data_IF_571083475581
#
_entry.id   IF_571083475581
#
_cell.length_a   1.000
_cell.length_b   1.000
_cell.length_c   1.000
_cell.angle_alpha   90.00
_cell.angle_beta   90.00
_cell.angle_gamma   90.00
#
_symmetry.space_group_name_H-M   'P 1'
#
loop_
_entity.id
_entity.type
_entity.pdbx_description
1 polymer ?
#
# COMPACT_ATOMS: atom_id res chain seq x y z
N UNK A 1 22.76 16.95 31.23
CA UNK A 1 21.81 15.76 30.90
C UNK A 1 20.72 16.79 29.83
N UNK A 2 20.32 17.48 30.20
CA UNK A 2 18.87 18.39 29.69
C UNK A 2 19.54 19.27 28.32
N UNK A 3 20.52 19.71 28.74
CA UNK A 3 21.20 20.89 27.87
C UNK A 3 21.83 19.91 26.37
N UNK A 4 22.51 19.11 26.87
CA UNK A 4 23.12 18.52 25.73
C UNK A 4 21.73 17.70 24.26
N UNK A 5 20.93 16.85 25.33
CA UNK A 5 19.90 16.98 24.70
C UNK A 5 19.54 17.95 23.73
N UNK A 6 18.98 18.75 24.14
CA UNK A 6 18.42 20.33 23.38
C UNK A 6 19.41 20.84 22.46
N UNK A 7 20.57 20.99 22.57
CA UNK A 7 21.87 20.71 21.85
C UNK A 7 22.12 20.15 20.61
N UNK A 8 21.55 19.04 20.72
CA UNK A 8 21.77 17.79 19.83
C UNK A 8 19.87 18.34 18.98
N UNK A 9 18.70 18.52 19.61
CA UNK A 9 17.82 18.70 19.24
C UNK A 9 17.58 20.24 18.26
N UNK A 10 18.65 21.36 18.34
CA UNK A 10 18.53 22.11 17.57
C UNK A 10 20.41 22.14 16.79
N UNK A 11 21.03 20.90 16.76
CA UNK A 11 21.79 20.63 15.79
C UNK A 11 20.96 19.73 14.77
N UNK A 12 20.14 19.07 14.53
CA UNK A 12 19.48 18.23 13.54
C UNK A 12 18.17 19.42 12.99
N UNK A 13 17.48 20.49 14.05
CA UNK A 13 17.07 21.42 13.25
C UNK A 13 17.68 22.54 11.94
N UNK A 14 19.05 22.77 12.63
CA UNK A 14 19.53 23.45 11.59
C UNK A 14 20.28 22.90 10.48
N UNK A 15 20.32 21.22 10.62
CA UNK A 15 20.71 20.59 9.34
C UNK A 15 19.47 20.45 8.51
N UNK A 16 18.31 20.38 9.05
CA UNK A 16 16.91 20.69 8.12
C UNK A 16 16.83 21.80 7.70
N UNK A 17 16.83 22.98 8.07
CA UNK A 17 16.50 24.09 7.80
C UNK A 17 18.09 24.63 6.73
N UNK A 18 18.96 24.01 6.90
CA UNK A 18 19.85 24.32 6.14
C UNK A 18 19.72 23.26 4.89
N UNK A 19 19.56 22.23 4.79
CA UNK A 19 18.83 21.40 3.52
C UNK A 19 17.60 22.31 3.19
N UNK A 20 15.77 22.46 3.80
CA UNK A 20 14.97 23.00 3.37
C UNK A 20 15.65 24.95 2.42
N UNK A 21 16.27 25.32 2.97
CA UNK A 21 17.22 27.02 2.40
C UNK A 21 17.85 25.97 0.82
N UNK A 22 17.93 25.31 0.64
CA UNK A 22 18.57 24.58 -1.08
C UNK A 22 17.00 24.14 -2.14
N UNK A 23 15.95 24.67 -1.58
CA UNK A 23 14.67 24.21 -2.12
C UNK A 23 14.48 22.63 -2.39
N UNK A 24 14.90 21.54 -1.52
CA UNK A 24 14.78 20.30 -2.16
C UNK A 24 13.54 20.03 -2.60
N UNK A 25 13.12 18.64 -3.22
CA UNK A 25 12.18 18.18 -3.28
C UNK A 25 11.42 17.54 -1.87
N UNK A 26 10.17 17.14 -1.70
CA UNK A 26 9.98 16.80 -0.30
C UNK A 26 10.16 15.22 -0.51
N UNK A 27 10.26 14.10 -1.02
CA UNK A 27 11.26 12.79 -0.72
C UNK A 27 12.44 12.73 -0.36
N UNK A 28 13.53 14.11 -1.16
CA UNK A 28 14.46 14.00 -0.92
C UNK A 28 14.78 14.93 0.76
N UNK A 29 13.62 15.64 0.70
CA UNK A 29 13.79 16.37 2.58
C UNK A 29 13.37 15.47 3.53
N UNK A 30 12.11 14.37 3.02
CA UNK A 30 12.12 13.28 4.17
C UNK A 30 13.09 12.46 4.28
N UNK A 31 13.90 11.47 3.31
CA UNK A 31 14.90 10.20 3.11
C UNK A 31 16.00 11.03 3.86
N UNK A 32 16.22 12.27 3.70
CA UNK A 32 17.65 12.96 4.40
C UNK A 32 17.35 13.42 5.80
N UNK A 33 16.45 13.19 6.19
CA UNK A 33 15.84 14.22 7.18
C UNK A 33 14.87 13.12 8.80
N UNK A 34 14.06 12.73 7.93
CA UNK A 34 13.03 11.71 8.62
C UNK A 34 13.02 10.23 8.33
N UNK A 35 14.14 10.02 7.69
CA UNK A 35 13.58 8.56 6.32
C UNK A 35 14.69 7.78 7.29
N UNK A 36 14.82 6.45 7.09
CA UNK A 36 15.75 5.43 8.15
C UNK A 36 16.89 5.72 8.48
N UNK A 37 18.07 6.40 7.17
CA UNK A 37 19.30 7.16 7.56
C UNK A 37 19.29 8.23 7.51
N UNK A 38 18.12 8.97 7.96
CA UNK A 38 17.93 10.50 8.22
C UNK A 38 18.64 11.40 9.38
N UNK A 39 18.98 12.59 9.18
CA UNK A 39 19.84 12.89 10.33
C UNK A 39 19.17 12.92 11.66
N UNK A 40 17.85 12.63 11.56
CA UNK A 40 16.80 12.54 12.94
C UNK A 40 17.34 10.96 13.59
N UNK A 41 17.27 9.77 12.94
CA UNK A 41 17.44 8.72 13.47
C UNK A 41 19.24 8.42 13.61
N UNK A 42 19.72 9.54 13.00
CA UNK A 42 21.24 9.45 13.13
C UNK A 42 21.56 10.31 14.59
N UNK A 43 21.21 11.51 15.20
CA UNK A 43 20.93 12.16 15.82
C UNK A 43 20.44 11.21 17.62
N UNK A 44 19.51 10.69 17.01
CA UNK A 44 18.92 9.78 17.99
C UNK A 44 18.93 8.53 17.85
N UNK A 45 19.51 7.29 18.23
CA UNK A 45 19.73 6.52 17.93
C UNK A 45 19.29 5.56 18.70
N UNK A 46 18.49 5.67 19.68
CA UNK A 46 17.64 5.09 20.86
C UNK A 46 16.16 5.75 20.83
N UNK A 47 15.22 4.41 21.03
CA UNK A 47 13.75 4.61 20.73
C UNK A 47 13.32 6.02 21.76
N UNK A 48 13.87 5.95 22.92
CA UNK A 48 13.63 6.80 24.03
C UNK A 48 14.18 8.29 23.96
N UNK A 49 14.90 8.39 22.83
CA UNK A 49 15.84 9.38 22.86
C UNK A 49 14.69 10.37 21.42
N UNK A 50 14.36 9.46 20.61
CA UNK A 50 13.76 9.97 19.66
C UNK A 50 12.08 10.04 19.66
N UNK A 51 11.75 8.76 20.35
CA UNK A 51 10.06 10.10 21.34
C UNK A 51 10.10 10.92 22.03
N UNK A 52 10.98 11.48 22.41
CA UNK A 52 11.12 12.68 23.51
C UNK A 52 11.62 13.84 22.20
N UNK A 53 12.33 13.73 21.12
CA UNK A 53 12.41 14.61 20.30
C UNK A 53 11.31 14.48 19.26
N UNK A 54 10.21 13.43 19.02
CA UNK A 54 9.20 13.70 18.50
C UNK A 54 8.23 14.50 19.38
N UNK A 55 8.75 14.57 20.20
CA UNK A 55 7.20 15.74 21.24
C UNK A 55 8.28 16.96 21.22
N UNK A 56 8.98 17.66 20.61
CA UNK A 56 9.64 18.89 20.67
C UNK A 56 9.14 19.43 19.95
N UNK A 57 9.32 20.98 19.78
CA UNK A 57 9.28 22.02 19.22
C UNK A 57 10.10 21.90 17.46
N UNK A 58 11.18 21.64 17.73
CA UNK A 58 12.23 21.55 16.89
C UNK A 58 11.57 20.41 15.44
N UNK A 59 10.70 19.65 16.22
CA UNK A 59 10.56 18.34 15.25
C UNK A 59 9.44 18.77 14.75
N UNK A 60 8.52 19.65 15.38
CA UNK A 60 6.96 20.20 14.38
C UNK A 60 7.50 21.20 13.51
N UNK A 61 8.67 21.89 13.78
CA UNK A 61 9.26 23.09 12.98
C UNK A 61 9.84 22.13 11.28
N UNK A 62 10.07 21.05 11.87
CA UNK A 62 10.55 19.96 10.85
C UNK A 62 8.99 19.48 10.42
N UNK A 63 8.52 18.74 10.42
CA UNK A 63 7.06 18.91 10.01
C UNK A 63 6.60 19.94 9.18
N UNK A 64 6.31 20.88 9.87
CA UNK A 64 5.84 22.12 9.24
C UNK A 64 6.60 22.32 7.91
N UNK A 65 7.83 22.59 7.73
CA UNK A 65 8.89 22.58 6.43
C UNK A 65 8.42 21.21 5.25
N UNK A 66 8.28 20.09 5.96
CA UNK A 66 8.27 18.82 4.92
C UNK A 66 6.72 19.11 4.56
N UNK A 67 5.83 19.79 5.40
CA UNK A 67 4.35 19.97 4.54
C UNK A 67 3.87 21.22 3.16
N UNK A 68 4.91 21.68 3.87
CA UNK A 68 4.95 22.97 2.50
C UNK A 68 5.84 23.18 1.39
N UNK A 69 6.77 21.87 1.68
CA UNK A 69 7.53 21.36 0.18
C UNK A 69 6.17 20.68 -0.52
N UNK A 70 5.53 19.54 0.44
CA UNK A 70 4.75 18.77 -0.18
C UNK A 70 3.59 19.60 -0.77
N UNK A 71 3.16 20.73 -0.51
CA UNK A 71 2.41 21.63 -1.00
C UNK A 71 2.88 21.84 -2.49
N UNK A 72 4.19 22.68 -2.33
CA UNK A 72 5.00 23.02 -3.45
C UNK A 72 4.98 22.29 -4.84
N UNK A 73 5.04 21.41 -4.69
CA UNK A 73 4.96 20.24 -5.81
C UNK A 73 3.95 19.43 -6.06
N UNK A 74 3.02 19.68 -6.77
CA UNK A 74 2.10 18.55 -7.33
C UNK A 74 2.51 17.76 -8.71
N UNK A 75 3.20 18.29 -9.20
CA UNK A 75 4.03 18.19 -10.46
C UNK A 75 4.65 16.98 -10.56
N UNK A 76 4.03 15.93 -11.14
CA UNK A 76 4.61 14.56 -11.24
C UNK A 76 5.91 14.50 -11.70
N UNK A 77 6.84 14.68 -11.20
CA UNK A 77 8.63 14.54 -11.89
C UNK A 77 8.57 12.54 -11.79
N UNK A 78 8.88 11.81 -12.46
CA UNK A 78 9.34 10.06 -12.71
C UNK A 78 10.20 10.16 -12.69
N UNK A 79 11.04 10.74 -12.20
CA UNK A 79 12.14 9.74 -12.48
C UNK A 79 12.74 10.28 -10.41
N UNK A 80 11.86 10.87 -10.26
CA UNK A 80 12.72 11.33 -8.62
C UNK A 80 12.93 10.07 -7.51
N UNK A 81 11.76 9.17 -7.40
CA UNK A 81 12.06 8.08 -6.36
C UNK A 81 10.41 6.95 -6.71
N UNK A 82 11.13 6.01 -6.89
CA UNK A 82 10.39 4.39 -7.28
C UNK A 82 9.32 4.21 -5.98
N UNK A 83 7.84 4.80 -6.20
CA UNK A 83 6.92 4.79 -5.87
C UNK A 83 7.10 3.20 -5.31
N UNK A 84 6.11 2.85 -4.01
CA UNK A 84 6.31 1.40 -3.72
C UNK A 84 4.47 1.51 -3.01
N UNK A 85 3.31 0.69 -2.87
CA UNK A 85 2.03 0.48 -2.90
C UNK A 85 1.82 -0.13 -1.99
N UNK A 86 1.45 0.23 -0.51
CA UNK A 86 0.85 -0.57 0.39
C UNK A 86 -0.39 -0.76 0.43
N UNK A 87 -1.34 -1.61 1.13
CA UNK A 87 -2.50 -1.91 1.18
C UNK A 87 -3.29 -2.37 2.74
N UNK A 88 -3.45 -1.70 3.02
CA UNK A 88 -4.28 -1.58 4.50
C UNK A 88 -5.60 -1.87 4.45
N UNK A 89 -5.92 -2.94 5.51
CA UNK A 89 -7.34 -3.64 5.85
C UNK A 89 -7.86 -2.53 6.64
N UNK A 90 -9.23 -1.70 6.30
CA UNK A 90 -9.43 -1.06 7.27
C UNK A 90 -11.32 -1.51 7.13
N UNK A 91 -12.04 -1.55 8.52
CA UNK A 91 -13.11 -1.33 8.90
C UNK A 91 -13.82 -0.34 8.30
N UNK A 92 -14.90 -1.01 7.55
CA UNK A 92 -15.93 -0.32 6.66
C UNK A 92 -16.24 1.52 6.68
N UNK A 93 -16.30 1.57 8.41
CA UNK A 93 -16.77 2.68 8.90
C UNK A 93 -15.71 3.82 9.37
N UNK A 94 -14.64 3.16 9.21
CA UNK A 94 -13.46 3.91 9.65
C UNK A 94 -12.74 4.67 7.92
N UNK A 95 -13.31 3.28 6.80
CA UNK A 95 -13.51 3.94 5.45
C UNK A 95 -14.14 4.79 4.64
N UNK A 96 -15.00 5.13 5.34
CA UNK A 96 -16.37 6.09 5.02
C UNK A 96 -16.25 7.21 5.75
N UNK A 97 -15.43 7.24 6.70
CA UNK A 97 -15.33 7.90 7.61
C UNK A 97 -13.62 9.20 6.79
N UNK A 98 -13.08 8.16 6.54
CA UNK A 98 -11.85 8.90 5.63
C UNK A 98 -12.13 9.82 4.20
N UNK A 99 -13.18 8.99 3.76
CA UNK A 99 -14.01 9.43 2.77
C UNK A 99 -14.56 10.84 2.63
N UNK A 100 -15.20 10.79 4.06
CA UNK A 100 -16.08 12.34 4.18
C UNK A 100 -14.74 13.12 4.19
N UNK A 101 -13.84 12.88 5.32
CA UNK A 101 -12.87 13.57 5.62
C UNK A 101 -12.22 14.02 5.00
N UNK A 102 -11.78 13.65 3.79
CA UNK A 102 -11.16 13.81 1.87
C UNK A 102 -12.03 14.71 1.45
N UNK A 103 -13.25 14.33 1.21
CA UNK A 103 -14.25 15.49 0.30
C UNK A 103 -14.00 16.45 1.33
N UNK A 104 -14.56 16.70 2.22
CA UNK A 104 -14.66 18.13 3.47
C UNK A 104 -13.73 18.90 2.73
N UNK A 105 -12.08 18.37 3.49
CA UNK A 105 -10.93 19.10 3.07
C UNK A 105 -10.98 19.48 1.98
N UNK A 106 -11.55 18.97 0.96
CA UNK A 106 -11.34 19.15 -0.77
C UNK A 106 -10.33 18.26 -1.79
N UNK A 107 -9.83 17.34 -0.65
CA UNK A 107 -8.52 16.47 -1.01
C UNK A 107 -8.89 15.25 -1.49
N UNK A 108 -7.82 14.46 -2.10
CA UNK A 108 -8.23 12.78 -2.57
C UNK A 108 -7.88 12.16 -1.24
N UNK A 109 -8.72 10.79 -0.87
CA UNK A 109 -8.43 10.15 0.10
C UNK A 109 -6.74 9.41 0.08
N UNK A 110 -6.11 9.28 -1.00
CA UNK A 110 -4.76 9.43 -0.71
C UNK A 110 -3.81 10.08 -0.77
N UNK A 111 -4.40 11.76 -1.00
CA UNK A 111 -3.85 12.30 -0.27
C UNK A 111 -3.91 12.76 1.28
N UNK A 112 -4.87 12.48 1.56
CA UNK A 112 -5.27 12.39 3.11
C UNK A 112 -4.33 11.45 3.83
N UNK A 113 -4.43 10.37 3.06
CA UNK A 113 -3.98 9.30 3.87
C UNK A 113 -2.51 8.99 4.32
N UNK A 114 -1.81 9.65 2.69
CA UNK A 114 -0.05 9.96 2.92
C UNK A 114 -0.12 10.99 3.94
N UNK A 115 -0.76 12.21 4.40
CA UNK A 115 -0.80 13.01 5.18
C UNK A 115 -0.72 12.32 7.17
N UNK A 116 -1.79 11.80 6.73
CA UNK A 116 -2.08 11.19 8.53
C UNK A 116 -0.60 10.08 8.30
N UNK A 117 0.03 9.43 7.60
CA UNK A 117 1.05 8.37 7.51
C UNK A 117 2.43 9.34 7.95
N UNK A 118 2.59 10.53 7.61
CA UNK A 118 3.37 11.60 7.69
C UNK A 118 3.55 11.82 9.33
N UNK A 119 2.29 11.84 9.85
CA UNK A 119 2.17 12.18 11.42
C UNK A 119 2.88 11.12 12.32
N UNK A 120 3.98 10.80 13.30
CA UNK A 120 4.04 10.38 14.09
C UNK A 120 2.56 10.07 14.96
N UNK A 121 2.58 9.04 15.06
CA UNK A 121 1.79 7.94 16.25
C UNK A 121 2.91 7.65 17.59
N UNK A 122 2.70 8.22 18.87
CA UNK A 122 2.82 7.79 19.85
C UNK A 122 3.20 6.36 20.07
N UNK A 123 3.90 5.23 20.69
CA UNK A 123 3.80 4.15 20.64
C UNK A 123 2.87 3.48 21.19
N UNK A 124 2.23 4.44 22.50
CA UNK A 124 1.43 3.69 23.53
C UNK A 124 -0.33 4.11 22.32
N UNK A 125 -0.24 4.50 21.51
CA UNK A 125 -0.88 4.87 20.13
C UNK A 125 -1.16 3.62 18.98
N UNK A 126 -0.31 2.78 19.21
CA UNK A 126 0.10 1.65 18.57
C UNK A 126 -1.05 0.41 19.22
N UNK A 127 -1.76 -0.77 19.09
CA UNK A 127 -2.14 -1.43 19.50
C UNK A 127 -1.57 -2.47 19.56
N UNK A 128 -0.78 -2.83 20.24
CA UNK A 128 0.29 -3.74 20.26
C UNK A 128 -0.51 -5.25 19.96
N UNK A 129 -0.67 -6.19 19.23
CA UNK A 129 -0.84 -7.46 18.66
C UNK A 129 -0.43 -8.28 19.67
N UNK A 130 -1.30 -8.70 20.37
CA UNK A 130 -1.46 -9.82 21.68
C UNK A 130 -1.20 -10.97 20.56
N UNK A 131 -0.70 -11.61 20.31
CA UNK A 131 -0.21 -12.73 19.67
C UNK A 131 -1.06 -14.01 19.99
N UNK A 132 -1.60 -14.10 18.92
CA UNK A 132 -2.98 -15.51 19.50
C UNK A 132 -2.46 -16.55 18.87
N UNK A 133 -1.58 -17.02 20.10
CA UNK A 133 -0.96 -18.36 20.01
C UNK A 133 -1.91 -19.83 19.77
N UNK A 134 -3.14 -19.50 18.97
CA UNK A 134 -3.84 -20.61 19.07
C UNK A 134 -3.18 -21.56 18.12
N UNK A 135 -2.60 -23.00 18.85
CA UNK A 135 -2.08 -23.66 17.85
C UNK A 135 -2.64 -24.70 17.37
N UNK A 136 -2.17 -25.07 16.07
CA UNK A 136 -2.74 -25.93 15.22
C UNK A 136 -1.20 -26.97 14.79
N UNK A 137 -0.98 -27.59 15.52
CA UNK A 137 0.67 -28.34 15.27
C UNK A 137 0.23 -29.91 14.52
N UNK A 138 -1.05 -30.02 13.77
CA UNK A 138 -1.31 -30.75 12.88
C UNK A 138 0.08 -31.89 12.22
N UNK A 139 0.90 -32.35 12.97
CA UNK A 139 1.77 -33.21 12.74
C UNK A 139 1.24 -34.19 11.67
N UNK A 140 1.10 -34.74 10.58
CA UNK A 140 0.33 -34.97 9.49
C UNK A 140 1.36 -36.59 9.21
N UNK A 141 1.18 -37.40 10.26
CA UNK A 141 2.11 -39.01 10.40
C UNK A 141 2.13 -39.98 9.24
N UNK A 142 3.17 -39.94 8.62
CA UNK A 142 2.95 -41.14 7.27
C UNK A 142 2.90 -42.21 7.99
N UNK A 143 1.94 -43.31 7.38
CA UNK A 143 2.04 -44.64 7.80
C UNK A 143 2.67 -45.41 6.53
N UNK A 144 3.31 -46.43 6.94
CA UNK A 144 4.33 -47.91 6.87
C UNK A 144 3.75 -48.61 5.78
N UNK A 145 4.64 -48.99 4.60
CA UNK A 145 4.30 -49.62 3.31
C UNK A 145 4.47 -50.87 3.51
N UNK A 146 3.65 -51.19 1.78
CA UNK A 146 3.25 -52.86 1.06
C UNK A 146 3.36 -53.88 1.54
N UNK A 147 2.92 -54.88 0.47
CA UNK A 147 2.88 -54.68 -1.05
C UNK A 147 1.42 -55.82 -0.96
N UNK A 148 1.09 -55.83 -2.29
CA UNK A 148 0.81 -56.83 -3.05
C UNK A 148 0.20 -56.75 -4.48
N UNK A 149 0.06 -57.84 -5.74
CA UNK A 149 0.14 -57.14 -7.11
C UNK A 149 -1.19 -57.45 -7.28
N UNK A 150 -2.26 -57.36 -8.52
CA UNK A 150 -1.76 -57.59 -10.00
C UNK A 150 -2.21 -57.17 -10.97
N UNK A 151 -1.67 -57.09 -11.97
CA UNK A 151 -2.66 -57.35 -13.76
C UNK A 151 -2.98 -55.52 -14.23
N UNK A 152 -2.72 -55.48 -14.82
CA UNK A 152 -1.96 -54.14 -16.42
C UNK A 152 -3.70 -54.25 -16.76
N UNK A 153 -4.17 -53.12 -17.96
CA UNK A 153 -5.18 -52.51 -18.56
C UNK A 153 -5.34 -53.00 -20.14
N UNK A 154 -6.63 -52.57 -20.54
CA UNK A 154 -7.43 -52.00 -21.43
C UNK A 154 -8.38 -51.01 -21.47
N UNK A 155 -8.92 -49.88 -22.27
CA UNK A 155 -9.42 -49.29 -23.47
C UNK A 155 -10.86 -49.80 -23.64
N UNK A 156 -11.92 -48.90 -24.31
CA UNK A 156 -10.95 -48.18 -24.99
C UNK A 156 -12.85 -47.42 -25.97
N UNK A 157 -12.36 -46.05 -26.14
CA UNK A 157 -13.56 -45.56 -27.58
C UNK A 157 -14.76 -45.17 -27.01
N UNK A 158 -15.72 -44.53 -27.11
CA UNK A 158 -17.05 -43.80 -27.43
C UNK A 158 -17.55 -44.20 -28.75
N UNK A 159 -18.69 -44.11 -29.77
CA UNK A 159 -19.79 -43.26 -29.25
C UNK A 159 -21.30 -43.54 -30.02
N UNK A 160 -22.47 -42.69 -29.47
CA UNK A 160 -23.62 -43.41 -30.38
C UNK A 160 -24.59 -43.74 -29.94
N UNK A 161 -26.17 -43.80 -30.13
CA UNK A 161 -26.87 -43.64 -31.36
C UNK A 161 -27.94 -42.93 -30.88
N UNK A 162 -28.28 -41.43 -31.48
CA UNK A 162 -30.06 -41.21 -32.23
C UNK A 162 -31.21 -41.52 -31.16
N UNK A 163 -32.37 -40.86 -30.96
CA UNK A 163 -33.32 -41.11 -31.69
C UNK A 163 -34.22 -39.63 -31.50
N UNK A 164 -35.25 -39.11 -32.36
CA UNK A 164 -36.29 -37.94 -32.18
C UNK A 164 -37.77 -38.69 -32.80
N UNK A 165 -38.75 -37.97 -33.29
CA UNK A 165 -39.16 -36.27 -33.39
C UNK A 165 -40.24 -36.31 -31.77
N UNK A 166 -40.98 -35.24 -31.65
CA UNK A 166 -41.70 -34.10 -32.85
C UNK A 166 -42.64 -33.27 -31.61
N UNK A 167 -43.43 -32.33 -31.36
CA UNK A 167 -43.52 -31.72 -32.94
C UNK A 167 -43.65 -30.66 -32.88
N UNK A 168 -44.58 -29.71 -33.39
CA UNK A 168 -44.50 -27.90 -33.87
C UNK A 168 -45.90 -27.49 -34.28
N UNK A 169 -46.33 -26.32 -34.68
CA UNK A 169 -45.51 -25.01 -34.31
C UNK A 169 -46.52 -24.12 -33.90
N UNK A 170 -45.82 -22.39 -33.33
CA UNK A 170 -46.03 -21.18 -33.64
C UNK A 170 -45.02 -20.21 -34.24
N UNK A 171 -45.71 -18.85 -34.49
CA UNK A 171 -45.06 -17.85 -35.14
C UNK A 171 -43.83 -17.08 -33.70
N UNK A 172 -42.47 -16.60 -34.37
CA UNK A 172 -42.16 -15.36 -35.27
C UNK A 172 -42.16 -14.37 -34.37
N UNK A 173 -41.49 -13.57 -34.77
CA UNK A 173 -40.15 -13.33 -35.52
C UNK A 173 -38.73 -12.92 -34.52
N UNK A 174 -37.75 -12.80 -35.49
CA UNK A 174 -36.26 -12.80 -35.21
C UNK A 174 -35.95 -11.47 -35.08
N UNK A 175 -34.80 -10.83 -33.79
CA UNK A 175 -33.56 -10.21 -33.51
C UNK A 175 -32.15 -10.25 -33.56
N UNK A 176 -31.60 -10.00 -34.60
CA UNK A 176 -29.87 -10.93 -34.93
C UNK A 176 -29.20 -10.14 -34.39
N UNK A 177 -28.03 -10.71 -33.17
CA UNK A 177 -27.07 -10.14 -32.33
C UNK A 177 -26.13 -10.85 -33.07
N UNK A 178 -25.34 -10.24 -33.88
CA UNK A 178 -23.77 -10.74 -34.64
C UNK A 178 -22.85 -10.20 -34.01
N UNK A 179 -21.76 -11.25 -33.36
CA UNK A 179 -20.87 -10.98 -32.68
C UNK A 179 -19.75 -10.91 -33.67
N UNK A 180 -18.69 -10.82 -33.19
CA UNK A 180 -17.54 -9.26 -33.47
C UNK A 180 -16.39 -8.83 -34.85
N UNK A 181 -15.88 -8.11 -34.97
CA UNK A 181 -14.38 -7.80 -35.42
C UNK A 181 -14.00 -6.92 -35.21
N UNK A 182 -12.38 -6.20 -34.78
CA UNK A 182 -11.64 -5.44 -34.20
C UNK A 182 -10.58 -4.63 -35.60
N UNK A 183 -10.57 -3.92 -35.14
CA UNK A 183 -9.69 -2.62 -35.97
C UNK A 183 -9.27 -1.94 -35.20
N UNK A 184 -7.65 -1.64 -35.48
CA UNK A 184 -6.73 -0.94 -34.60
C UNK A 184 -6.87 1.13 -35.13
N UNK A 185 -5.55 1.36 -34.40
CA UNK A 185 -5.99 2.69 -34.39
C UNK A 185 -5.22 3.99 -35.48
N UNK A 186 -5.67 4.84 -35.82
CA UNK A 186 -4.91 5.74 -36.46
C UNK A 186 -4.59 7.21 -35.77
N UNK A 187 -3.00 7.31 -36.23
CA UNK A 187 -2.37 8.54 -35.67
C UNK A 187 -1.22 8.74 -36.29
N UNK A 188 -0.36 9.90 -36.18
CA UNK A 188 -0.71 11.52 -36.55
C UNK A 188 -0.50 12.04 -38.03
N UNK A 189 -0.82 12.95 -38.72
CA UNK A 189 -0.67 13.36 -40.04
C UNK A 189 0.01 14.72 -40.12
N UNK A 190 1.31 15.26 -39.70
CA UNK A 190 2.06 16.68 -40.05
C UNK A 190 1.51 17.94 -38.68
#
# INVERSE_FOLDING_TARGET
MLTQSQEKYREVLQVAENLWRQDPDWVTFFREIVGIDGAIRKGFPTFDELAAFEQSEEFEKIQRMLVKLREKKTSTDPETEPTRVITVRLPKSMHEYLRTEAHDLRTSMNKLCISKLLQVIGEEMIPNERTGSGGNSSTNSSPPSRPVATSTPIGNSSPATLSQPMARPTAQPAVQHQPPSPFKPAQPRF
#
